data_IF_877763899468
#
_entry.id   IF_877763899468
#
_cell.length_a   1.000
_cell.length_b   1.000
_cell.length_c   1.000
_cell.angle_alpha   90.00
_cell.angle_beta   90.00
_cell.angle_gamma   90.00
#
_symmetry.space_group_name_H-M   'P 1'
#
loop_
_entity.id
_entity.type
_entity.pdbx_description
1 polymer ?
#
# COMPACT_ATOMS: atom_id res chain seq x y z
N UNK A 1 0.03 12.35 -19.97
CA UNK A 1 -0.73 11.28 -20.16
C UNK A 1 0.23 9.95 -20.10
N UNK A 2 1.36 10.35 -20.61
CA UNK A 2 2.28 9.14 -21.08
C UNK A 2 3.47 8.92 -19.44
N UNK A 3 3.40 10.27 -18.66
CA UNK A 3 4.20 10.07 -17.73
C UNK A 3 3.79 10.05 -16.37
N UNK A 4 2.44 9.69 -16.14
CA UNK A 4 1.62 9.55 -15.32
C UNK A 4 1.74 8.15 -15.19
N UNK A 5 1.15 7.71 -16.60
CA UNK A 5 1.58 5.99 -16.49
C UNK A 5 2.68 5.55 -16.29
N UNK A 6 3.89 6.44 -16.49
CA UNK A 6 5.51 5.63 -16.27
C UNK A 6 5.43 5.95 -14.48
N UNK A 7 4.77 6.94 -13.72
CA UNK A 7 5.06 7.19 -11.66
C UNK A 7 4.02 6.33 -11.74
N UNK A 8 3.02 5.78 -12.14
CA UNK A 8 2.13 4.58 -11.86
C UNK A 8 2.92 3.68 -11.58
N UNK A 9 3.42 3.13 -12.95
CA UNK A 9 4.23 1.13 -12.71
C UNK A 9 5.23 1.52 -11.60
N UNK A 10 5.98 2.60 -11.96
CA UNK A 10 6.67 2.77 -11.09
C UNK A 10 6.61 2.87 -9.32
N UNK A 11 5.38 3.61 -9.32
CA UNK A 11 5.32 3.70 -7.82
C UNK A 11 4.08 2.08 -7.28
N UNK A 12 3.83 1.09 -8.50
CA UNK A 12 3.59 0.06 -7.97
C UNK A 12 4.88 -0.80 -7.58
N UNK A 13 5.90 -0.80 -8.16
CA UNK A 13 6.96 -1.53 -7.93
C UNK A 13 7.54 -1.12 -6.53
N UNK A 14 7.91 0.12 -6.20
CA UNK A 14 8.36 0.60 -5.48
C UNK A 14 7.55 -0.14 -4.26
N UNK A 15 6.78 0.28 -4.17
CA UNK A 15 5.10 0.26 -2.70
C UNK A 15 5.52 -1.41 -2.47
N UNK A 16 5.62 -2.22 -3.49
CA UNK A 16 5.63 -4.05 -3.67
C UNK A 16 6.88 -4.51 -3.04
N UNK A 17 8.07 -3.86 -3.44
CA UNK A 17 8.69 -4.02 -2.96
C UNK A 17 9.38 -3.75 -1.31
N UNK A 18 8.97 -2.05 -0.98
CA UNK A 18 8.88 -2.04 0.36
C UNK A 18 7.63 -2.17 0.92
N UNK A 19 6.41 -2.84 0.89
CA UNK A 19 5.52 -3.64 1.22
C UNK A 19 6.66 -5.06 1.63
N UNK A 20 7.56 -6.01 0.22
CA UNK A 20 7.59 -7.18 1.16
C UNK A 20 8.92 -6.73 1.79
N UNK A 21 9.92 -5.44 2.19
CA UNK A 21 10.85 -5.52 3.19
C UNK A 21 9.93 -5.36 4.57
N UNK A 22 9.01 -4.71 4.72
CA UNK A 22 8.38 -4.27 5.55
C UNK A 22 7.47 -5.69 6.75
N UNK A 23 7.25 -6.48 5.44
CA UNK A 23 6.61 -7.87 6.19
C UNK A 23 7.39 -8.66 7.08
N UNK A 24 9.11 -8.55 6.49
CA UNK A 24 9.86 -9.00 8.04
C UNK A 24 9.66 -8.64 9.32
N UNK A 25 9.29 -7.48 9.38
CA UNK A 25 8.66 -7.01 10.85
C UNK A 25 7.33 -7.28 11.10
N UNK A 26 7.06 -8.10 12.27
CA UNK A 26 6.06 -8.88 12.63
C UNK A 26 4.64 -8.05 13.14
N UNK A 27 5.08 -6.53 12.44
CA UNK A 27 3.67 -5.24 12.61
C UNK A 27 3.21 -5.51 11.12
N UNK A 28 2.15 -5.82 11.51
CA UNK A 28 1.17 -6.39 10.14
C UNK A 28 0.95 -4.79 9.83
N UNK A 29 0.27 -3.65 10.79
CA UNK A 29 0.11 -2.05 10.83
C UNK A 29 1.22 -1.31 10.02
N UNK A 30 2.30 -1.89 9.56
CA UNK A 30 3.20 -0.69 8.68
C UNK A 30 2.86 -1.06 6.83
N UNK A 31 1.92 -2.17 6.85
CA UNK A 31 1.05 -1.80 5.56
C UNK A 31 0.52 -0.94 5.02
N UNK A 32 0.01 0.29 5.73
CA UNK A 32 -0.17 1.39 6.08
C UNK A 32 0.74 2.02 5.27
N UNK A 33 1.69 2.03 5.48
CA UNK A 33 3.31 2.77 4.75
C UNK A 33 3.50 3.48 3.68
N UNK A 34 3.42 1.78 2.87
CA UNK A 34 3.78 1.86 1.51
C UNK A 34 2.45 2.08 0.40
N UNK A 35 1.44 2.34 1.64
CA UNK A 35 0.44 3.04 1.18
C UNK A 35 0.19 4.10 0.73
N UNK A 36 0.62 5.15 1.21
CA UNK A 36 1.04 6.27 1.70
C UNK A 36 1.70 6.48 0.87
N UNK A 37 2.97 6.09 0.89
CA UNK A 37 4.06 6.30 -0.39
C UNK A 37 3.63 6.33 -1.50
N UNK A 38 2.90 5.22 -2.15
CA UNK A 38 2.41 5.28 -3.53
C UNK A 38 1.32 6.63 -3.93
N UNK A 39 0.92 7.32 -2.90
CA UNK A 39 -0.28 8.34 -2.85
C UNK A 39 0.64 9.53 -3.12
N UNK A 40 1.54 9.96 -2.09
CA UNK A 40 2.66 11.02 -2.58
C UNK A 40 3.86 10.75 -4.10
N UNK A 41 3.80 9.50 -4.52
CA UNK A 41 4.74 9.27 -5.67
C UNK A 41 3.40 10.09 -7.14
N UNK A 42 1.99 9.39 -6.67
CA UNK A 42 1.16 9.68 -7.82
C UNK A 42 0.43 11.00 -7.99
N UNK A 43 0.61 11.95 -9.03
CA UNK A 43 0.11 12.92 -8.87
C UNK A 43 -1.86 12.87 -8.64
N UNK A 44 -2.62 12.33 -9.41
CA UNK A 44 -3.61 12.23 -9.27
C UNK A 44 -4.20 10.96 -8.40
N UNK A 45 -5.22 10.90 -7.64
CA UNK A 45 -5.78 10.47 -6.59
C UNK A 45 -5.81 9.04 -7.29
N UNK A 46 -6.81 9.20 -7.98
CA UNK A 46 -6.92 7.71 -8.57
C UNK A 46 -5.82 6.53 -8.47
N UNK A 47 -4.73 7.01 -9.30
CA UNK A 47 -3.23 6.23 -9.20
C UNK A 47 -2.65 6.34 -7.82
N UNK A 48 -2.56 7.28 -7.31
CA UNK A 48 -2.70 6.89 -5.66
C UNK A 48 -3.36 5.59 -4.96
N UNK A 49 -3.88 5.82 -4.91
CA UNK A 49 -5.37 4.49 -4.84
C UNK A 49 -5.03 3.33 -5.03
N UNK A 50 -5.23 3.16 -6.46
CA UNK A 50 -4.35 2.25 -7.24
C UNK A 50 -3.24 1.86 -7.34
N UNK A 51 -2.03 2.31 -7.00
CA UNK A 51 -0.89 1.95 -6.65
C UNK A 51 -0.65 0.98 -5.48
N UNK A 52 -1.28 1.99 -4.48
CA UNK A 52 -1.46 1.37 -3.20
C UNK A 52 -2.21 -0.03 -3.04
N UNK A 53 -3.18 0.01 -3.35
CA UNK A 53 -4.11 -1.20 -3.82
C UNK A 53 -3.77 -2.47 -4.56
N UNK A 54 -2.65 -2.53 -5.68
CA UNK A 54 -2.06 -3.02 -6.32
C UNK A 54 -0.66 -3.94 -5.81
N UNK A 55 -0.10 -2.72 -4.98
CA UNK A 55 1.56 -2.75 -5.03
C UNK A 55 1.27 -3.40 -3.48
N UNK A 56 0.36 -3.45 -2.40
CA UNK A 56 0.23 -4.11 -1.56
C UNK A 56 -0.36 -5.24 -1.38
N UNK A 57 -1.72 -5.33 -2.15
CA UNK A 57 -2.44 -6.54 -2.29
C UNK A 57 -1.58 -7.52 -2.95
N UNK A 58 -0.57 -7.36 -4.18
CA UNK A 58 0.58 -8.51 -4.44
C UNK A 58 1.44 -8.84 -3.26
N UNK A 59 1.88 -7.79 -2.52
CA UNK A 59 2.73 -8.30 -1.60
C UNK A 59 2.35 -8.98 -0.48
N UNK A 60 0.88 -8.59 -0.19
CA UNK A 60 0.32 -9.28 0.69
C UNK A 60 -0.29 -11.42 0.17
N UNK A 61 -0.21 -10.85 -0.73
CA UNK A 61 -0.74 -12.10 -1.70
C UNK A 61 0.64 -13.57 -1.92
N UNK A 62 1.73 -12.65 -2.08
CA UNK A 62 2.91 -13.21 -1.83
C UNK A 62 3.29 -14.24 -0.43
N UNK A 63 3.13 -12.89 0.25
CA UNK A 63 3.34 -13.18 1.68
C UNK A 63 2.66 -14.56 2.26
N UNK A 64 1.47 -14.27 2.26
CA UNK A 64 0.48 -15.39 2.47
C UNK A 64 0.62 -16.75 1.57
N UNK A 65 1.12 -16.44 0.23
CA UNK A 65 1.25 -17.65 -0.22
C UNK A 65 2.08 -18.56 0.05
N UNK A 66 3.61 -17.90 0.33
CA UNK A 66 4.56 -18.28 1.01
C UNK A 66 4.47 -19.02 2.69
N UNK A 67 3.75 -18.27 3.11
CA UNK A 67 3.03 -18.81 4.96
C UNK A 67 2.87 -20.27 4.40
N UNK A 68 1.59 -20.03 3.65
CA UNK A 68 0.83 -21.56 3.08
C UNK A 68 1.39 -22.74 3.19
N UNK A 69 2.59 -22.21 1.73
CA UNK A 69 3.51 -23.39 1.12
C UNK A 69 4.49 -23.62 2.46
N UNK A 70 5.36 -22.69 3.52
CA UNK A 70 6.34 -23.18 3.87
C UNK A 70 5.98 -23.27 5.47
N UNK A 71 5.02 -23.00 5.88
CA UNK A 71 4.87 -23.40 7.39
C UNK A 71 3.02 -23.72 7.93
N UNK A 72 2.59 -24.04 6.51
CA UNK A 72 1.25 -24.55 6.74
C UNK A 72 0.53 -23.86 7.69
N UNK A 73 0.21 -22.01 7.07
CA UNK A 73 -0.57 -21.51 8.08
C UNK A 73 -1.73 -22.02 7.85
N UNK A 74 -2.28 -22.53 6.46
CA UNK A 74 -3.56 -23.21 6.51
C UNK A 74 -4.62 -23.54 7.53
N UNK A 75 -3.52 -24.36 7.83
CA UNK A 75 -4.24 -25.49 9.32
C UNK A 75 -4.54 -24.48 10.80
N UNK A 76 -3.68 -23.46 10.72
CA UNK A 76 -4.17 -22.81 12.25
C UNK A 76 -5.34 -21.99 11.77
N UNK A 77 -5.31 -21.29 10.57
CA UNK A 77 -6.55 -20.47 10.15
C UNK A 77 -7.54 -21.49 10.47
N UNK A 78 -7.73 -22.65 9.96
CA UNK A 78 -8.66 -23.61 9.83
C UNK A 78 -9.11 -24.47 11.30
N UNK A 79 -8.26 -24.26 12.02
CA UNK A 79 -8.48 -24.61 13.35
C UNK A 79 -9.12 -23.06 13.68
N UNK A 80 -8.78 -22.22 13.86
CA UNK A 80 -9.43 -20.61 13.85
C UNK A 80 -10.69 -20.52 13.51
N UNK A 81 -10.99 -20.77 12.16
CA UNK A 81 -12.19 -20.89 11.50
C UNK A 81 -13.41 -21.52 12.10
N UNK A 82 -12.92 -23.40 12.48
CA UNK A 82 -13.98 -24.36 13.38
C UNK A 82 -14.32 -23.37 14.32
N UNK A 83 -13.76 -22.60 15.20
CA UNK A 83 -14.18 -22.32 16.81
C UNK A 83 -15.63 -21.19 15.88
N UNK A 84 -15.45 -20.89 15.11
CA UNK A 84 -16.09 -19.64 14.71
C UNK A 84 -17.78 -20.00 14.08
N UNK A 85 -16.89 -20.47 12.91
CA UNK A 85 -17.88 -21.02 11.13
C UNK A 85 -17.92 -22.76 11.20
N UNK A 86 -17.35 -23.51 12.01
CA UNK A 86 -16.65 -25.06 11.59
C UNK A 86 -16.11 -25.44 10.63
N UNK A 87 -15.65 -26.60 10.50
CA UNK A 87 -14.41 -27.09 9.65
C UNK A 87 -14.37 -26.14 8.05
N UNK A 88 -13.02 -26.24 7.51
CA UNK A 88 -13.05 -25.94 6.20
C UNK A 88 -13.52 -24.43 6.20
N UNK A 89 -13.73 -23.55 6.69
CA UNK A 89 -13.65 -22.30 6.79
C UNK A 89 -11.71 -21.34 6.80
N UNK A 90 -10.77 -22.32 7.03
CA UNK A 90 -9.70 -21.33 6.79
C UNK A 90 -9.32 -20.41 5.93
N UNK A 91 -9.86 -20.59 4.37
CA UNK A 91 -10.09 -19.80 2.91
C UNK A 91 -10.45 -18.76 3.16
N UNK A 92 -11.41 -18.56 4.12
CA UNK A 92 -12.51 -17.17 4.08
C UNK A 92 -11.60 -16.26 5.45
N UNK A 93 -11.04 -17.14 6.18
CA UNK A 93 -9.83 -15.94 7.15
C UNK A 93 -8.68 -15.27 5.95
N UNK A 94 -8.07 -16.39 5.35
CA UNK A 94 -7.27 -15.70 4.50
C UNK A 94 -7.80 -14.45 3.26
N UNK A 95 -8.47 -14.96 2.93
CA UNK A 95 -9.75 -13.58 2.00
C UNK A 95 -9.62 -12.56 2.86
N UNK A 96 -10.22 -12.62 3.90
CA UNK A 96 -10.29 -11.43 4.94
C UNK A 96 -8.84 -11.01 4.97
N UNK A 97 -7.72 -11.27 5.27
CA UNK A 97 -6.70 -10.58 5.38
C UNK A 97 -5.99 -10.48 4.49
N UNK A 98 -5.62 -10.89 2.84
CA UNK A 98 -5.91 -9.96 2.10
C UNK A 98 -6.97 -8.80 1.65
N UNK A 99 -8.17 -9.03 1.85
CA UNK A 99 -8.91 -7.94 1.79
C UNK A 99 -8.47 -6.82 2.91
N UNK A 100 -8.08 -6.84 4.11
CA UNK A 100 -7.61 -5.95 5.15
C UNK A 100 -6.80 -5.33 3.97
N UNK A 101 -5.70 -5.83 3.61
CA UNK A 101 -4.28 -5.69 3.25
C UNK A 101 -4.31 -4.41 1.84
N UNK A 102 -5.51 -4.90 0.98
CA UNK A 102 -5.80 -4.31 0.42
C UNK A 102 -6.44 -3.09 0.26
N UNK A 103 -7.96 -3.21 0.98
CA UNK A 103 -7.84 -1.75 1.23
C UNK A 103 -7.36 -0.65 2.23
N UNK A 104 -6.24 -0.97 3.32
CA UNK A 104 -5.10 -0.67 3.79
C UNK A 104 -4.20 0.01 2.46
N UNK A 105 -3.89 -0.52 1.99
CA UNK A 105 -2.95 0.13 0.44
C UNK A 105 -3.57 0.99 -0.05
N UNK A 106 -4.89 0.75 -0.47
CA UNK A 106 -6.04 1.98 -0.97
C UNK A 106 -5.75 2.74 -0.46
N UNK A 107 -6.36 3.15 1.05
CA UNK A 107 -6.69 4.03 2.00
C UNK A 107 -5.11 5.00 1.89
N UNK A 108 -4.33 4.32 2.22
CA UNK A 108 -2.95 4.60 2.05
C UNK A 108 -2.88 5.51 1.14
N UNK A 109 -3.16 4.61 0.14
CA UNK A 109 -3.13 5.96 -1.63
C UNK A 109 -3.62 6.62 -1.68
N UNK A 110 -4.43 6.93 -0.79
CA UNK A 110 -5.65 8.24 -1.02
C UNK A 110 -5.34 9.03 0.19
N UNK A 111 -4.79 8.51 1.24
CA UNK A 111 -4.12 9.79 2.09
C UNK A 111 -3.04 10.14 2.04
N UNK A 112 -2.05 9.43 0.93
CA UNK A 112 -0.72 9.77 0.78
C UNK A 112 -0.68 10.97 -0.73
N UNK A 113 -1.46 10.70 -1.28
CA UNK A 113 -1.54 11.54 -2.46
C UNK A 113 -2.76 13.23 -1.76
N UNK A 114 -3.86 13.01 -1.20
CA UNK A 114 -4.29 14.17 -0.10
C UNK A 114 -3.54 14.76 0.81
N UNK A 115 -2.33 14.50 1.32
CA UNK A 115 -1.56 14.68 1.86
C UNK A 115 -0.43 15.92 1.08
N UNK A 116 -0.03 15.01 0.12
CA UNK A 116 0.73 15.80 -0.88
C UNK A 116 0.27 17.25 -1.56
N UNK A 117 -1.32 16.89 -2.01
CA UNK A 117 -1.90 17.80 -2.54
C UNK A 117 -2.04 19.31 -1.36
N UNK A 118 -2.36 19.30 -0.22
CA UNK A 118 -2.24 19.80 0.77
C UNK A 118 -1.10 20.62 0.83
N UNK A 119 0.22 19.90 0.61
CA UNK A 119 1.48 20.74 1.00
C UNK A 119 1.66 21.14 -0.70
N UNK A 120 1.05 21.05 -1.31
CA UNK A 120 1.64 21.86 -2.62
C UNK A 120 0.54 22.92 -2.56
N UNK A 121 -0.66 23.16 -2.08
CA UNK A 121 -1.56 23.94 -1.95
C UNK A 121 -0.71 24.79 -0.87
N UNK A 122 -0.30 24.73 0.14
CA UNK A 122 0.42 25.36 1.37
C UNK A 122 1.56 26.02 -0.02
N UNK A 123 2.42 25.73 0.15
CA UNK A 123 3.58 25.88 -0.97
C UNK A 123 3.39 26.71 -1.76
N UNK A 124 2.20 27.14 -2.77
CA UNK A 124 1.99 27.72 -4.01
C UNK A 124 1.55 29.56 -2.74
N UNK A 125 0.92 29.31 -1.76
CA UNK A 125 0.52 30.26 -0.94
C UNK A 125 1.70 30.75 -0.19
N UNK A 126 2.83 30.11 -0.13
CA UNK A 126 3.67 30.51 0.76
C UNK A 126 5.29 30.56 0.12
N UNK A 127 5.39 31.42 -1.28
CA UNK A 127 6.18 30.63 -2.46
C UNK A 127 7.34 30.92 -1.97
N UNK A 128 8.54 29.83 -1.25
CA UNK A 128 9.83 29.78 -0.74
C UNK A 128 10.45 31.42 -1.72
N UNK A 129 11.32 32.51 -0.83
CA UNK A 129 11.29 33.44 -1.84
C UNK A 129 13.08 32.98 -2.16
N UNK A 130 12.61 33.16 -3.76
CA UNK A 130 13.92 32.56 -3.99
C UNK A 130 14.97 34.08 -4.37
N UNK A 131 15.39 34.63 -3.57
CA UNK A 131 15.74 35.90 -3.22
C UNK A 131 17.39 35.06 -3.71
N UNK A 132 17.92 35.28 -4.70
CA UNK A 132 18.90 34.99 -5.43
C UNK A 132 18.98 34.31 -6.93
N UNK A 133 18.68 34.83 -7.65
CA UNK A 133 18.72 35.16 -9.35
C UNK A 133 18.49 35.99 -9.83
N UNK A 134 18.23 37.38 -10.30
CA UNK A 134 18.15 38.29 -11.24
C UNK A 134 19.47 39.10 -11.28
N UNK A 135 20.89 38.54 -11.64
CA UNK A 135 21.52 39.53 -12.62
C UNK A 135 20.67 41.03 -13.37
N UNK A 136 20.14 41.91 -13.40
CA UNK A 136 20.08 42.76 -14.60
C UNK A 136 21.30 42.47 -15.70
#
# INVERSE_FOLDING_TARGET
>A
MEIERRTFFISVVVVLCLTMLLTLVPVWQLVIIPGIIAGMLNKSLKYGVLSGFIGVTLSWGIYVLVGVITRNVYILLDQFGALIFGEGFGWLILILIILLATIFGALGGGIGNGFMTLINAYLEKHPYRDSKTKPE
#
